data_IF_850517292984
#
_entry.id   IF_850517292984
#
_cell.length_a   1.000
_cell.length_b   1.000
_cell.length_c   1.000
_cell.angle_alpha   90.00
_cell.angle_beta   90.00
_cell.angle_gamma   90.00
#
_symmetry.space_group_name_H-M   'P 1'
#
loop_
_entity.id
_entity.type
_entity.pdbx_description
1 polymer ?
#
# COMPACT_ATOMS: atom_id res chain seq x y z
N UNK A 1 7.18 51.39 -14.45
CA UNK A 1 7.35 52.12 -14.02
C UNK A 1 7.03 53.66 -14.47
N UNK A 2 5.68 54.61 -14.45
CA UNK A 2 5.49 55.68 -15.33
C UNK A 2 5.25 56.68 -14.33
N UNK A 3 5.80 58.32 -15.07
CA UNK A 3 4.96 59.45 -14.33
C UNK A 3 3.49 59.05 -14.48
N UNK A 4 2.85 60.24 -13.44
CA UNK A 4 1.09 60.31 -13.42
C UNK A 4 0.74 60.49 -14.68
N UNK A 5 1.44 61.07 -15.34
CA UNK A 5 0.92 61.83 -16.85
C UNK A 5 1.01 60.57 -17.77
N UNK A 6 1.80 59.38 -17.40
CA UNK A 6 1.82 57.89 -18.11
C UNK A 6 3.19 57.77 -19.01
N UNK A 7 4.24 59.58 -18.69
CA UNK A 7 5.40 58.97 -19.21
C UNK A 7 6.66 58.07 -18.60
N UNK A 8 7.24 57.28 -19.29
CA UNK A 8 8.19 56.50 -18.92
C UNK A 8 8.99 56.87 -18.06
N UNK A 9 9.54 55.68 -17.08
CA UNK A 9 10.73 56.26 -16.40
C UNK A 9 11.67 55.20 -17.03
N UNK A 10 13.11 55.60 -17.78
CA UNK A 10 14.01 54.52 -18.17
C UNK A 10 15.16 54.90 -16.92
N UNK A 11 15.81 53.81 -16.65
CA UNK A 11 16.40 53.35 -15.90
C UNK A 11 16.01 53.43 -14.50
N UNK A 12 14.85 53.60 -14.01
CA UNK A 12 14.13 53.41 -12.56
C UNK A 12 14.47 51.97 -11.74
N UNK A 13 15.12 52.50 -10.57
CA UNK A 13 15.49 51.50 -9.78
C UNK A 13 14.50 51.03 -8.83
N UNK A 14 14.43 49.58 -9.54
CA UNK A 14 12.81 48.92 -8.99
C UNK A 14 13.94 47.64 -8.02
N UNK A 15 13.20 47.54 -6.20
CA UNK A 15 13.27 46.69 -5.51
C UNK A 15 12.19 45.86 -5.21
N UNK A 16 12.38 44.22 -5.85
CA UNK A 16 11.12 43.21 -6.04
C UNK A 16 11.17 42.60 -4.74
N UNK A 17 10.55 42.36 -4.19
CA UNK A 17 9.55 41.72 -2.38
C UNK A 17 9.07 40.56 -2.62
N UNK A 18 8.98 39.90 -2.09
CA UNK A 18 8.30 38.59 -2.04
C UNK A 18 7.42 38.91 -0.65
N UNK A 19 6.12 37.98 -0.57
CA UNK A 19 5.79 37.91 0.56
C UNK A 19 5.34 36.06 1.13
N UNK A 20 5.04 36.04 2.57
CA UNK A 20 4.79 36.90 3.70
C UNK A 20 6.16 36.96 4.33
N UNK A 21 7.71 36.93 4.08
CA UNK A 21 8.47 37.55 4.30
C UNK A 21 9.18 38.87 4.34
N UNK A 22 8.80 39.40 3.39
CA UNK A 22 9.19 40.21 2.64
C UNK A 22 10.70 40.26 2.20
N UNK A 23 11.16 39.16 1.84
CA UNK A 23 12.18 38.67 0.94
C UNK A 23 12.79 39.62 0.07
N UNK A 24 13.69 40.14 0.25
CA UNK A 24 14.34 41.25 -1.29
C UNK A 24 14.66 40.14 -2.21
N UNK A 25 13.82 40.02 -3.49
CA UNK A 25 14.40 38.75 -4.20
C UNK A 25 15.39 39.32 -5.41
N UNK A 26 15.63 40.63 -5.54
CA UNK A 26 16.12 41.16 -6.90
C UNK A 26 16.00 42.85 -6.77
N UNK A 27 16.61 43.64 -7.18
CA UNK A 27 17.24 44.81 -8.20
C UNK A 27 17.29 44.86 -9.13
N UNK A 28 15.79 45.32 -9.67
CA UNK A 28 15.84 45.80 -11.79
C UNK A 28 16.02 47.02 -11.95
N UNK A 29 16.19 47.30 -13.12
CA UNK A 29 15.94 48.69 -13.98
C UNK A 29 15.19 48.80 -15.04
N UNK A 30 14.41 49.63 -15.41
CA UNK A 30 13.37 50.11 -15.65
C UNK A 30 13.86 49.79 -16.75
N UNK A 31 13.46 49.61 -18.44
CA UNK A 31 14.16 50.07 -20.14
C UNK A 31 12.79 51.21 -20.35
N UNK A 32 13.41 51.89 -21.58
CA UNK A 32 13.36 52.79 -21.85
C UNK A 32 11.51 53.23 -22.42
N UNK A 33 11.26 51.93 -22.09
CA UNK A 33 9.00 51.51 -21.93
C UNK A 33 8.64 51.67 -20.66
N UNK A 34 10.07 52.03 -19.44
CA UNK A 34 9.42 51.91 -18.69
C UNK A 34 9.32 51.13 -17.67
N UNK A 35 9.38 49.36 -18.14
CA UNK A 35 9.52 48.22 -17.87
C UNK A 35 10.26 47.53 -17.15
N UNK A 36 9.87 47.13 -15.95
CA UNK A 36 10.95 45.88 -15.68
C UNK A 36 10.76 44.41 -16.05
N UNK A 37 11.92 43.55 -16.07
CA UNK A 37 11.76 42.36 -16.12
C UNK A 37 12.29 41.56 -15.21
N UNK A 38 11.60 40.56 -14.59
CA UNK A 38 12.65 39.48 -13.60
C UNK A 38 12.09 37.88 -13.81
N UNK A 39 13.06 36.74 -13.73
CA UNK A 39 12.29 35.66 -14.03
C UNK A 39 12.49 35.13 -12.47
N UNK A 40 11.56 34.56 -11.87
CA UNK A 40 11.52 33.53 -10.38
C UNK A 40 10.92 32.58 -10.23
N UNK A 41 12.24 31.53 -10.12
CA UNK A 41 11.67 30.00 -9.68
C UNK A 41 11.85 30.03 -8.28
N UNK A 42 10.21 29.45 -7.84
CA UNK A 42 9.90 28.90 -6.68
C UNK A 42 10.67 27.50 -6.70
N UNK A 43 11.45 27.07 -5.63
CA UNK A 43 11.65 25.96 -5.21
C UNK A 43 10.96 24.89 -4.44
N UNK A 44 9.66 25.44 -4.03
CA UNK A 44 9.08 24.76 -3.21
C UNK A 44 7.47 25.59 -3.76
N UNK A 45 6.11 23.70 -3.26
CA UNK A 45 4.74 24.75 -3.54
C UNK A 45 4.72 25.60 -2.24
N UNK A 46 3.28 26.47 -2.73
CA UNK A 46 2.83 27.47 -1.75
C UNK A 46 2.33 28.37 -2.57
N UNK A 47 1.83 29.29 -2.10
CA UNK A 47 1.31 30.78 -2.28
C UNK A 47 2.43 31.86 -2.39
N UNK A 48 2.82 32.47 -3.53
CA UNK A 48 3.91 33.85 -3.37
C UNK A 48 2.95 34.88 -3.99
N UNK A 49 2.94 35.86 -3.18
CA UNK A 49 2.69 37.31 -3.67
C UNK A 49 4.29 38.07 -3.86
N UNK A 50 4.33 39.09 -4.75
CA UNK A 50 5.45 39.71 -5.10
C UNK A 50 4.99 41.05 -5.49
N UNK A 51 5.54 41.93 -5.22
CA UNK A 51 5.39 43.12 -5.79
C UNK A 51 6.91 43.99 -5.41
N UNK A 52 6.57 45.04 -6.88
CA UNK A 52 7.92 46.40 -6.76
C UNK A 52 7.70 47.26 -5.81
N UNK A 53 8.87 47.82 -5.81
CA UNK A 53 8.85 48.96 -4.56
C UNK A 53 9.91 49.50 -5.72
N UNK A 54 9.61 51.31 -6.01
CA UNK A 54 10.39 52.87 -6.46
C UNK A 54 10.55 52.98 -4.91
N UNK A 55 11.81 53.34 -4.19
CA UNK A 55 12.56 54.08 -3.28
C UNK A 55 12.18 55.90 -3.33
N UNK A 56 12.24 55.69 -4.53
CA UNK A 56 11.77 57.41 -4.84
C UNK A 56 13.41 57.60 -5.38
N UNK A 57 13.61 58.85 -5.79
CA UNK A 57 15.19 59.97 -5.93
C UNK A 57 15.10 61.23 -5.42
N UNK A 58 15.88 61.76 -5.82
CA UNK A 58 15.58 63.47 -5.60
C UNK A 58 15.00 64.11 -6.13
N UNK A 59 14.30 63.86 -7.14
CA UNK A 59 13.10 63.96 -7.95
C UNK A 59 11.76 63.73 -8.22
N UNK A 60 11.82 62.51 -7.88
CA UNK A 60 10.34 61.37 -7.86
C UNK A 60 10.02 60.54 -6.69
N UNK A 61 8.80 60.77 -6.00
CA UNK A 61 8.25 60.04 -4.79
C UNK A 61 8.18 58.68 -4.70
N UNK A 62 8.55 57.75 -3.86
CA UNK A 62 8.44 56.49 -3.80
C UNK A 62 7.28 56.05 -3.82
N UNK A 63 7.08 54.70 -4.55
CA UNK A 63 5.80 53.74 -4.91
C UNK A 63 5.85 52.85 -4.88
N UNK A 64 4.65 52.00 -4.93
CA UNK A 64 4.51 50.51 -4.58
C UNK A 64 3.45 50.12 -5.45
N UNK A 65 3.86 48.90 -6.27
CA UNK A 65 2.74 48.35 -7.36
C UNK A 65 1.86 47.79 -6.01
N UNK A 66 0.89 47.05 -7.21
CA UNK A 66 -0.01 45.70 -6.44
C UNK A 66 1.10 44.77 -6.28
N UNK A 67 0.07 43.84 -5.73
CA UNK A 67 0.67 42.22 -5.72
C UNK A 67 0.48 41.77 -6.30
N UNK A 68 1.09 40.76 -6.79
CA UNK A 68 0.73 39.68 -8.06
C UNK A 68 0.93 38.24 -7.09
N UNK A 69 -0.13 37.72 -6.76
CA UNK A 69 -0.14 36.25 -6.37
C UNK A 69 0.15 35.43 -7.11
N UNK A 70 1.06 34.57 -6.90
CA UNK A 70 0.99 32.99 -7.41
C UNK A 70 1.16 31.73 -6.82
N UNK A 71 0.63 30.45 -7.39
CA UNK A 71 0.18 29.66 -6.70
C UNK A 71 1.45 28.42 -7.64
N UNK A 72 2.17 27.72 -6.76
CA UNK A 72 3.18 26.76 -7.11
C UNK A 72 2.42 25.89 -6.37
N UNK A 73 1.95 24.79 -7.17
CA UNK A 73 1.52 23.51 -6.75
C UNK A 73 2.20 22.24 -6.94
N UNK A 74 1.95 21.28 -5.86
CA UNK A 74 2.45 20.06 -5.68
C UNK A 74 2.57 19.45 -6.85
N UNK A 75 3.42 18.65 -6.75
CA UNK A 75 3.73 17.53 -8.00
C UNK A 75 3.22 16.41 -7.71
N UNK A 76 1.99 15.74 -9.23
CA UNK A 76 1.30 14.21 -8.81
C UNK A 76 2.61 13.12 -8.60
N UNK A 77 1.63 11.99 -7.83
CA UNK A 77 2.44 10.82 -7.89
C UNK A 77 1.66 10.08 -8.50
N UNK A 78 2.27 8.61 -9.01
CA UNK A 78 1.68 8.32 -9.29
C UNK A 78 2.28 6.42 -8.45
N UNK A 79 1.45 5.41 -7.76
CA UNK A 79 1.61 4.38 -6.53
C UNK A 79 1.89 3.16 -7.75
N UNK A 80 2.44 2.29 -7.34
CA UNK A 80 2.08 0.74 -8.53
C UNK A 80 1.92 -0.25 -7.10
N UNK A 81 1.63 -1.26 -6.92
CA UNK A 81 1.57 -2.08 -6.14
C UNK A 81 1.48 -3.69 -7.07
N UNK A 82 2.52 -4.32 -6.50
CA UNK A 82 2.24 -5.78 -7.28
C UNK A 82 3.22 -6.58 -5.64
N UNK A 83 3.02 -8.07 -6.49
CA UNK A 83 3.44 -9.14 -5.36
C UNK A 83 4.84 -10.38 -6.01
N UNK A 84 5.50 -10.34 -5.31
CA UNK A 84 6.28 -11.76 -5.44
C UNK A 84 6.03 -13.15 -5.57
N UNK A 85 4.70 -13.17 -5.24
CA UNK A 85 3.67 -14.81 -5.54
C UNK A 85 2.34 -14.20 -4.89
N UNK A 86 1.34 -14.30 -5.73
CA UNK A 86 0.05 -14.53 -5.78
C UNK A 86 -0.60 -15.35 -5.23
N UNK A 87 -0.49 -16.50 -4.97
CA UNK A 87 -1.19 -17.57 -4.46
C UNK A 87 -0.32 -18.42 -3.52
N UNK A 88 0.32 -17.58 -2.46
CA UNK A 88 1.17 -18.22 -1.16
C UNK A 88 0.08 -19.61 -0.66
N UNK A 89 1.07 -20.28 0.03
CA UNK A 89 0.63 -21.31 1.31
C UNK A 89 0.06 -20.17 2.96
N UNK A 90 -0.78 -20.60 3.62
CA UNK A 90 -0.57 -20.66 5.22
C UNK A 90 0.68 -20.70 5.71
N UNK A 91 0.93 -19.33 6.60
CA UNK A 91 2.31 -19.28 6.90
C UNK A 91 3.82 -19.33 5.55
N UNK A 92 3.60 -18.99 4.65
CA UNK A 92 4.32 -18.97 3.62
C UNK A 92 4.71 -16.99 3.29
N UNK A 93 5.79 -16.69 3.15
CA UNK A 93 6.23 -15.79 3.30
C UNK A 93 6.37 -14.88 2.19
N UNK A 94 5.05 -13.95 1.65
CA UNK A 94 5.45 -13.62 0.23
C UNK A 94 5.84 -11.77 0.46
N UNK A 95 6.23 -10.90 -0.66
CA UNK A 95 6.60 -9.90 -0.49
C UNK A 95 5.56 -8.76 -1.54
N UNK A 96 5.06 -7.52 -0.53
CA UNK A 96 4.20 -6.88 -1.58
C UNK A 96 5.54 -5.63 -2.02
N UNK A 97 5.24 -4.58 -3.78
CA UNK A 97 6.43 -4.64 -3.55
C UNK A 97 5.61 -3.39 -4.77
N UNK A 98 5.92 -2.16 -4.23
CA UNK A 98 5.44 -1.15 -4.20
C UNK A 98 6.71 -0.37 -5.42
N UNK A 99 5.96 0.58 -6.59
CA UNK A 99 6.87 1.75 -6.88
C UNK A 99 6.16 3.10 -6.95
N UNK A 100 6.71 3.94 -6.60
CA UNK A 100 6.97 5.56 -6.27
C UNK A 100 7.29 6.26 -7.29
N UNK A 101 6.56 7.19 -8.16
CA UNK A 101 6.96 8.38 -9.41
C UNK A 101 6.10 9.17 -9.31
N UNK A 102 6.93 10.20 -9.62
CA UNK A 102 6.05 11.31 -9.99
C UNK A 102 5.27 11.64 -11.41
N UNK A 103 4.61 12.44 -11.90
CA UNK A 103 4.15 12.49 -13.25
C UNK A 103 4.94 12.89 -14.48
N UNK A 104 6.16 12.99 -14.05
CA UNK A 104 7.02 13.12 -15.01
C UNK A 104 8.42 11.39 -15.25
N UNK A 105 7.62 10.67 -14.58
CA UNK A 105 7.99 9.33 -14.72
C UNK A 105 9.42 9.66 -13.57
N UNK A 106 9.76 10.52 -12.86
CA UNK A 106 11.31 10.42 -11.90
C UNK A 106 10.42 9.80 -10.99
N UNK A 107 11.60 8.52 -10.37
CA UNK A 107 11.33 7.72 -9.16
C UNK A 107 11.77 8.49 -8.01
N UNK A 108 11.03 7.99 -7.42
CA UNK A 108 10.83 9.19 -5.72
C UNK A 108 11.02 8.17 -5.08
N UNK A 109 12.71 8.60 -3.99
CA UNK A 109 13.08 8.02 -3.19
C UNK A 109 12.84 8.86 -1.77
N UNK A 110 13.30 7.96 -0.96
CA UNK A 110 13.09 8.45 0.67
C UNK A 110 11.66 8.49 1.01
N UNK A 111 10.69 8.42 0.11
CA UNK A 111 9.05 8.02 0.78
C UNK A 111 9.03 7.53 1.91
N UNK A 112 7.88 7.32 2.35
CA UNK A 112 6.85 7.01 3.10
C UNK A 112 5.85 6.26 2.48
N UNK A 113 5.60 4.88 2.44
CA UNK A 113 4.26 4.29 1.83
C UNK A 113 4.13 3.42 3.16
N UNK A 114 2.61 3.43 3.28
CA UNK A 114 1.76 2.77 4.13
C UNK A 114 1.27 1.23 3.74
N UNK A 115 1.08 0.20 4.21
CA UNK A 115 0.67 -0.66 3.10
C UNK A 115 -0.45 -1.53 4.23
N UNK A 116 -1.91 -1.47 3.39
CA UNK A 116 -2.99 -1.94 4.20
C UNK A 116 -3.37 -3.13 3.81
N UNK A 117 -4.36 -3.76 4.06
CA UNK A 117 -4.83 -5.47 4.31
C UNK A 117 -6.49 -4.83 4.14
N UNK A 118 -7.34 -5.89 3.81
CA UNK A 118 -8.93 -5.85 3.86
C UNK A 118 -9.05 -7.43 3.75
N UNK A 119 -10.34 -7.98 4.26
CA UNK A 119 -11.18 -9.47 3.10
C UNK A 119 -12.21 -8.61 2.63
N UNK A 120 -12.74 -7.80 2.92
CA UNK A 120 -14.06 -7.00 2.26
C UNK A 120 -13.74 -6.20 1.61
N UNK A 121 -12.59 -5.63 0.96
CA UNK A 121 -12.29 -4.45 0.22
C UNK A 121 -12.99 -2.60 1.04
N UNK A 122 -13.68 -2.98 1.80
CA UNK A 122 -14.20 -1.63 2.18
C UNK A 122 -13.28 -1.58 3.96
N UNK A 123 -13.09 -2.36 4.50
CA UNK A 123 -12.27 -1.93 5.97
C UNK A 123 -11.21 -2.58 5.33
N UNK A 124 -10.09 -1.70 5.93
CA UNK A 124 -9.18 -1.52 5.64
C UNK A 124 -8.07 -1.47 7.01
N UNK A 125 -7.55 -2.48 7.05
CA UNK A 125 -6.23 -2.70 8.16
C UNK A 125 -4.97 -2.12 7.80
N UNK A 126 -4.15 -1.34 8.88
CA UNK A 126 -2.90 -1.12 8.77
C UNK A 126 -2.11 -2.09 9.22
N UNK A 127 -0.91 -2.57 7.47
CA UNK A 127 0.10 -3.56 8.57
C UNK A 127 1.30 -2.90 8.78
N UNK A 128 1.42 -1.80 8.17
CA UNK A 128 3.02 -1.29 8.16
C UNK A 128 3.62 -0.50 7.47
N UNK A 129 4.39 0.21 7.27
CA UNK A 129 5.61 1.14 6.74
C UNK A 129 6.86 0.43 6.20
N UNK A 130 7.17 1.11 5.00
CA UNK A 130 8.35 1.53 4.72
C UNK A 130 8.89 2.53 4.11
N UNK A 131 10.14 2.32 3.32
CA UNK A 131 11.13 3.66 3.02
C UNK A 131 10.99 3.12 1.38
N UNK A 132 10.73 4.35 0.75
CA UNK A 132 11.03 3.84 -0.93
C UNK A 132 12.74 3.82 -1.19
N UNK A 133 13.12 3.11 -1.70
CA UNK A 133 14.96 2.94 -2.02
C UNK A 133 15.24 3.95 -2.89
N UNK A 134 16.54 4.38 -3.71
CA UNK A 134 17.00 5.08 -4.87
C UNK A 134 15.73 4.54 -5.96
N UNK A 135 15.23 3.86 -6.17
CA UNK A 135 14.68 2.87 -7.35
C UNK A 135 12.81 3.77 -7.08
N UNK A 136 12.71 4.50 -6.05
CA UNK A 136 11.34 4.14 -5.56
C UNK A 136 10.45 3.29 -5.17
N UNK A 137 11.45 2.23 -5.03
CA UNK A 137 10.72 1.10 -4.26
C UNK A 137 10.51 0.64 -2.76
N UNK A 138 9.36 0.93 -2.45
CA UNK A 138 9.22 -0.27 -1.32
C UNK A 138 8.84 -1.39 -1.07
N UNK A 139 9.21 -2.06 0.04
CA UNK A 139 9.30 -3.41 0.31
C UNK A 139 8.16 -3.54 1.13
N UNK A 140 7.12 -4.81 1.37
CA UNK A 140 6.72 -5.59 2.51
C UNK A 140 6.69 -6.79 2.72
N UNK A 141 7.33 -7.21 3.64
CA UNK A 141 7.17 -9.01 4.01
C UNK A 141 5.44 -9.44 4.52
N UNK A 142 5.15 -10.18 4.30
CA UNK A 142 3.76 -10.52 4.50
C UNK A 142 3.68 -12.03 5.03
N UNK A 143 3.06 -12.23 6.33
CA UNK A 143 2.89 -13.76 6.44
C UNK A 143 1.39 -14.07 6.76
N UNK A 144 0.38 -14.36 5.97
CA UNK A 144 -1.01 -15.22 6.70
C UNK A 144 -1.06 -16.26 7.49
N UNK A 145 -1.85 -16.33 8.42
CA UNK A 145 -1.89 -17.63 8.97
C UNK A 145 -2.83 -18.15 8.79
N UNK A 146 -4.35 -17.49 8.18
CA UNK A 146 -5.25 -18.48 7.83
C UNK A 146 -5.44 -18.59 6.16
N UNK A 147 -6.12 -19.39 5.69
CA UNK A 147 -6.48 -19.10 4.28
C UNK A 147 -7.75 -18.65 3.96
N UNK A 148 -7.75 -18.05 2.50
CA UNK A 148 -8.56 -16.80 2.39
C UNK A 148 -8.11 -16.34 1.21
N UNK A 149 -9.12 -15.22 0.91
CA UNK A 149 -9.07 -13.98 0.10
C UNK A 149 -8.60 -12.89 0.78
N UNK A 150 -7.37 -12.23 0.33
CA UNK A 150 -6.95 -10.96 1.53
C UNK A 150 -6.92 -9.79 0.19
N UNK A 151 -7.50 -8.38 -0.22
CA UNK A 151 -7.05 -7.62 -0.63
C UNK A 151 -6.15 -7.01 -0.11
N UNK A 152 -4.97 -6.18 -1.06
CA UNK A 152 -4.07 -4.94 -0.65
C UNK A 152 -3.58 -3.89 -1.14
N UNK A 153 -3.74 -2.83 -0.54
CA UNK A 153 -3.21 -1.59 -0.64
C UNK A 153 -2.34 -1.33 -0.37
N UNK A 154 -1.51 -0.06 -0.98
CA UNK A 154 -0.51 0.87 -0.36
C UNK A 154 -0.79 2.45 -1.18
N UNK A 155 -0.37 2.97 0.15
CA UNK A 155 -0.41 4.33 0.27
C UNK A 155 0.42 5.23 0.82
N UNK A 156 1.01 6.74 -0.12
CA UNK A 156 1.78 7.46 -0.04
C UNK A 156 0.85 8.85 0.68
N UNK A 157 0.85 9.39 1.60
CA UNK A 157 0.27 10.36 2.04
C UNK A 157 0.53 11.90 1.44
N UNK A 158 1.71 11.60 0.59
CA UNK A 158 2.01 12.89 0.08
C UNK A 158 3.06 13.67 1.10
N UNK A 159 3.75 14.78 0.58
CA UNK A 159 4.61 15.55 1.43
C UNK A 159 4.82 16.82 0.89
N UNK A 160 5.49 17.99 1.06
CA UNK A 160 5.45 19.16 1.10
C UNK A 160 5.45 19.43 -0.62
N UNK A 161 5.80 18.34 -0.93
CA UNK A 161 6.38 18.49 -2.78
C UNK A 161 5.48 17.39 -3.61
N UNK A 162 5.06 16.39 -2.93
CA UNK A 162 4.41 16.23 -3.50
C UNK A 162 2.95 15.56 -3.19
N UNK A 163 2.23 15.59 -4.45
CA UNK A 163 0.37 14.77 -3.74
C UNK A 163 0.50 13.56 -3.36
N UNK A 164 -0.40 13.53 -2.79
CA UNK A 164 -1.14 12.05 -2.18
C UNK A 164 -1.09 10.49 -3.41
N UNK A 165 -0.99 9.87 -3.31
CA UNK A 165 -1.26 8.72 -4.14
C UNK A 165 -1.77 7.12 -3.59
N UNK A 166 -2.57 6.69 -3.94
CA UNK A 166 -2.86 5.33 -3.62
C UNK A 166 -3.04 4.25 -5.33
N UNK A 167 -2.06 2.99 -4.46
CA UNK A 167 -2.25 1.83 -5.71
C UNK A 167 -3.36 1.18 -6.27
N UNK A 168 -2.81 0.68 -7.23
CA UNK A 168 -4.28 -0.42 -7.52
C UNK A 168 -4.08 -1.42 -6.29
N UNK A 169 -5.16 -2.17 -6.33
CA UNK A 169 -5.72 -2.86 -5.09
C UNK A 169 -5.11 -4.10 -5.71
N UNK A 170 -4.83 -5.16 -4.77
CA UNK A 170 -4.36 -6.44 -5.58
C UNK A 170 -5.24 -7.48 -4.36
N UNK A 171 -5.40 -8.66 -5.24
CA UNK A 171 -5.99 -9.47 -4.19
C UNK A 171 -6.06 -11.23 -4.49
N UNK A 172 -5.21 -11.94 -3.05
CA UNK A 172 -4.30 -12.41 -2.96
C UNK A 172 -5.11 -13.81 -2.31
N UNK A 173 -4.68 -15.14 -2.75
CA UNK A 173 -5.77 -16.08 -2.38
C UNK A 173 -4.81 -17.05 -1.79
N UNK A 174 -4.78 -17.13 -0.48
CA UNK A 174 -3.96 -17.90 0.42
C UNK A 174 -4.15 -19.23 0.57
N UNK A 175 -3.96 -20.72 0.24
CA UNK A 175 -4.47 -21.50 0.43
C UNK A 175 -3.87 -22.47 1.59
N UNK A 176 -4.65 -23.39 1.91
CA UNK A 176 -4.41 -24.06 3.54
C UNK A 176 -3.39 -24.60 3.22
N UNK A 177 -2.58 -24.79 4.35
CA UNK A 177 -1.18 -24.17 4.99
C UNK A 177 -0.70 -26.27 4.85
N UNK A 178 0.67 -26.36 4.32
CA UNK A 178 0.95 -28.16 4.28
C UNK A 178 0.75 -28.87 5.25
N UNK A 179 1.59 -28.24 6.71
CA UNK A 179 0.90 -29.11 8.08
C UNK A 179 -0.52 -29.64 8.02
N UNK A 180 -1.21 -28.63 7.60
CA UNK A 180 -3.04 -29.05 8.04
C UNK A 180 -3.44 -30.20 7.08
N UNK A 181 -3.02 -30.23 5.68
CA UNK A 181 -2.90 -30.88 4.71
C UNK A 181 -2.56 -32.48 5.03
N UNK A 182 -1.09 -32.37 6.08
CA UNK A 182 -0.50 -33.34 5.78
C UNK A 182 -1.39 -34.19 6.95
N UNK A 183 -1.71 -33.41 8.54
CA UNK A 183 -2.09 -33.85 9.54
C UNK A 183 -3.62 -34.12 8.70
N UNK A 184 -4.76 -33.33 8.10
CA UNK A 184 -5.98 -34.35 7.64
C UNK A 184 -5.62 -35.85 6.89
N UNK A 185 -4.48 -35.63 5.73
CA UNK A 185 -3.80 -36.74 5.38
C UNK A 185 -3.62 -37.79 6.32
N UNK A 186 -3.02 -37.75 7.23
CA UNK A 186 -2.39 -38.61 8.67
C UNK A 186 -3.36 -39.09 9.14
N UNK A 187 -4.96 -38.70 9.39
CA UNK A 187 -6.29 -39.02 10.05
C UNK A 187 -6.59 -39.81 9.42
N UNK A 188 -6.81 -39.19 7.52
CA UNK A 188 -8.05 -40.25 6.91
C UNK A 188 -6.64 -41.42 7.35
N UNK A 189 -5.80 -41.46 6.99
CA UNK A 189 -4.85 -43.15 6.62
C UNK A 189 -5.17 -43.78 7.84
N UNK A 190 -4.71 -42.96 9.06
CA UNK A 190 -5.33 -43.98 10.72
C UNK A 190 -6.99 -44.23 10.43
N UNK A 191 -7.56 -43.76 10.12
CA UNK A 191 -8.89 -44.46 9.99
C UNK A 191 -8.86 -45.14 8.89
N UNK A 192 -8.64 -45.29 7.67
CA UNK A 192 -8.47 -46.53 7.12
C UNK A 192 -7.60 -48.02 7.55
N UNK A 193 -6.43 -47.55 8.19
CA UNK A 193 -5.90 -48.54 8.86
C UNK A 193 -6.88 -49.38 10.58
N UNK A 194 -7.72 -48.52 10.87
CA UNK A 194 -8.53 -48.65 11.54
C UNK A 194 -9.80 -49.47 11.29
N UNK A 195 -9.89 -49.25 10.36
CA UNK A 195 -11.30 -49.93 9.18
C UNK A 195 -10.42 -51.17 8.92
N UNK A 196 -9.37 -51.63 8.00
CA UNK A 196 -8.82 -52.84 7.32
C UNK A 196 -8.66 -53.51 8.91
N UNK A 197 -8.27 -53.10 9.82
CA UNK A 197 -7.82 -53.86 11.03
C UNK A 197 -9.36 -53.85 11.82
N UNK A 198 -10.10 -53.54 11.45
CA UNK A 198 -11.17 -54.21 12.13
C UNK A 198 -12.24 -55.07 11.57
N UNK A 199 -12.29 -55.18 10.01
CA UNK A 199 -12.29 -55.98 8.98
C UNK A 199 -11.52 -56.95 8.95
N UNK A 200 -10.22 -57.24 9.59
CA UNK A 200 -9.02 -58.27 10.00
C UNK A 200 -10.00 -59.28 10.86
N UNK A 201 -10.03 -58.40 12.18
CA UNK A 201 -10.27 -58.70 13.44
C UNK A 201 -11.97 -59.85 13.43
N UNK A 202 -12.86 -59.03 12.84
CA UNK A 202 -13.72 -59.40 12.55
C UNK A 202 -14.34 -61.01 11.51
N UNK A 203 -13.06 -60.73 10.92
CA UNK A 203 -12.82 -62.50 10.60
C UNK A 203 -12.97 -62.87 11.33
N UNK A 204 -10.96 -63.34 11.55
CA UNK A 204 -10.04 -64.01 12.37
C UNK A 204 -11.52 -64.59 13.43
N UNK A 205 -12.40 -63.55 14.09
CA UNK A 205 -13.26 -64.22 15.21
C UNK A 205 -14.37 -64.42 14.99
N UNK A 206 -14.75 -64.23 13.72
CA UNK A 206 -15.60 -65.44 12.90
C UNK A 206 -15.05 -66.86 12.40
N UNK A 207 -13.78 -67.01 12.19
CA UNK A 207 -13.50 -68.23 11.61
C UNK A 207 -13.07 -69.01 12.76
N UNK A 208 -12.85 -68.54 13.94
CA UNK A 208 -12.64 -69.14 15.64
C UNK A 208 -13.84 -69.62 16.46
N UNK A 209 -15.04 -68.29 15.85
CA UNK A 209 -16.59 -69.11 16.44
C UNK A 209 -17.11 -70.65 15.12
N UNK A 210 -16.34 -70.66 14.34
CA UNK A 210 -16.98 -72.15 13.47
C UNK A 210 -16.23 -73.08 13.62
N UNK A 211 -14.74 -72.67 14.47
CA UNK A 211 -14.06 -74.02 14.42
C UNK A 211 -14.38 -74.72 16.01
N UNK A 212 -15.19 -74.35 16.83
CA UNK A 212 -15.89 -74.65 17.86
C UNK A 212 -16.73 -75.64 17.98
N UNK A 213 -16.53 -77.13 18.61
CA UNK A 213 -17.48 -78.57 18.26
C UNK A 213 -18.89 -78.06 18.36
N UNK A 214 -19.33 -78.33 17.82
CA UNK A 214 -21.41 -78.22 18.21
C UNK A 214 -21.99 -78.62 19.72
N UNK A 215 -22.16 -78.42 20.27
CA UNK A 215 -22.54 -78.82 21.85
C UNK A 215 -24.00 -79.91 21.16
N UNK A 216 -23.98 -81.09 21.01
CA UNK A 216 -24.91 -82.33 20.60
C UNK A 216 -26.39 -81.96 21.60
N UNK A 217 -27.23 -81.28 21.71
CA UNK A 217 -28.66 -81.29 22.12
C UNK A 217 -28.85 -82.92 22.30
N UNK A 218 -28.71 -83.35 23.68
CA UNK A 218 -29.08 -85.30 23.88
C UNK A 218 -30.61 -84.85 24.32
N UNK A 219 -31.32 -85.44 22.97
CA UNK A 219 -32.72 -85.97 23.24
C UNK A 219 -32.68 -86.98 24.12
N UNK A 220 -33.11 -87.12 25.17
CA UNK A 220 -33.27 -88.03 25.83
C UNK A 220 -34.76 -88.70 25.41
N UNK A 221 -35.31 -89.69 24.80
CA UNK A 221 -36.33 -91.07 24.56
C UNK A 221 -36.22 -91.79 25.85
N UNK A 222 -36.70 -91.87 26.90
CA UNK A 222 -37.43 -92.93 27.37
C UNK A 222 -39.34 -92.91 27.98
N UNK A 223 -39.44 -93.87 26.81
CA UNK A 223 -40.51 -94.59 27.19
C UNK A 223 -40.28 -95.90 27.82
N UNK A 224 -41.66 -96.26 28.57
CA UNK A 224 -41.46 -97.28 29.39
C UNK A 224 -41.39 -97.65 30.98
N UNK A 225 -41.98 -97.92 31.83
CA UNK A 225 -43.21 -98.83 31.67
C UNK A 225 -44.03 -98.26 33.25
N UNK A 226 -45.36 -98.73 33.12
CA UNK A 226 -46.06 -99.17 34.71
C UNK A 226 -45.51 -100.04 35.45
N UNK A 227 -46.33 -100.18 36.99
CA UNK A 227 -48.22 -100.05 36.89
C UNK A 227 -48.64 -98.84 37.43
#
# INVERSE_FOLDING_TARGET
LVYINGTPIEGGRLKIYKLPDKSLISIVYTNISGYAIIKITESRCGNYSYYAVFEGDAIRHPSVSDKIKIRVKRIGTFLTLSVSNSNPMESEPFVLVCQLKDTLGRKLAGKKILFFKSKDGVKWEYMGMNITDVNGVAMLKVVENDMGTYIYMAVFEGDEEYLKATSNTLMINVRIGMVKIILIATAVILVLVLITYFIHYRKTKIKKMKGLPKFKRKNEDLLEEYP
#
